data_IF_164235202661
#
_entry.id   IF_164235202661
#
_cell.length_a   1.000
_cell.length_b   1.000
_cell.length_c   1.000
_cell.angle_alpha   90.00
_cell.angle_beta   90.00
_cell.angle_gamma   90.00
#
_symmetry.space_group_name_H-M   'P 1'
#
loop_
_entity.id
_entity.type
_entity.pdbx_description
1 polymer ?
#
# COMPACT_ATOMS: atom_id res chain seq x y z
N UNK A 1 -13.21 15.75 -13.36
CA UNK A 1 -12.12 14.87 -13.08
C UNK A 1 -12.50 13.11 -13.46
N UNK A 2 -12.22 12.59 -13.85
CA UNK A 2 -12.65 11.06 -13.89
C UNK A 2 -11.83 10.22 -12.48
N UNK A 3 -13.43 9.49 -11.69
CA UNK A 3 -12.95 8.76 -10.63
C UNK A 3 -11.74 8.23 -10.61
N UNK A 4 -11.61 6.67 -11.80
CA UNK A 4 -10.79 5.84 -11.70
C UNK A 4 -9.28 6.69 -12.17
N UNK A 5 -9.31 7.98 -12.68
CA UNK A 5 -8.08 8.81 -13.16
C UNK A 5 -6.93 8.97 -11.58
N UNK A 6 -8.30 9.61 -11.05
CA UNK A 6 -7.82 10.10 -9.49
C UNK A 6 -7.81 8.81 -8.26
N UNK A 7 -8.58 8.09 -8.52
CA UNK A 7 -7.95 6.69 -7.80
C UNK A 7 -6.96 6.13 -7.90
N UNK A 8 -6.35 6.29 -9.24
CA UNK A 8 -4.76 5.09 -9.68
C UNK A 8 -3.84 6.37 -9.16
N UNK A 9 -3.92 7.58 -9.41
CA UNK A 9 -2.82 8.69 -9.01
C UNK A 9 -3.18 8.75 -7.68
N UNK A 10 -3.55 8.61 -7.25
CA UNK A 10 -3.62 8.67 -5.53
C UNK A 10 -3.19 7.24 -4.60
N UNK A 11 -3.52 6.00 -5.28
CA UNK A 11 -2.22 4.91 -5.12
C UNK A 11 -1.16 4.67 -5.52
N UNK A 12 -1.13 5.57 -6.89
CA UNK A 12 0.74 5.64 -7.02
C UNK A 12 1.07 6.78 -6.12
N UNK A 13 0.73 8.03 -5.76
CA UNK A 13 1.64 8.78 -4.83
C UNK A 13 1.59 8.26 -3.23
N UNK A 14 0.68 7.07 -3.05
CA UNK A 14 0.68 5.96 -1.41
C UNK A 14 1.77 5.28 -1.92
N UNK A 15 2.29 4.73 -2.97
CA UNK A 15 3.17 3.48 -3.38
C UNK A 15 4.70 4.19 -3.30
N UNK A 16 4.62 5.29 -4.12
CA UNK A 16 5.69 6.12 -3.91
C UNK A 16 6.26 6.03 -2.95
N UNK A 17 6.28 6.04 -1.95
CA UNK A 17 6.91 6.46 -0.24
C UNK A 17 7.54 5.12 0.51
N UNK A 18 7.51 3.75 -0.87
CA UNK A 18 7.88 2.44 -0.60
C UNK A 18 9.50 2.98 -0.14
N UNK A 19 10.36 2.70 0.83
CA UNK A 19 11.42 2.77 0.64
C UNK A 19 12.24 1.41 0.49
N UNK A 20 13.32 1.59 -0.03
CA UNK A 20 14.14 0.22 -0.67
C UNK A 20 13.34 -0.28 -1.36
N UNK A 21 13.47 0.14 -2.44
CA UNK A 21 12.43 -0.13 -3.58
C UNK A 21 12.96 -1.01 -4.86
N UNK A 22 14.16 -1.47 -4.71
CA UNK A 22 14.61 -3.34 -5.21
C UNK A 22 14.38 -4.05 -3.70
N UNK A 23 13.96 -4.23 -2.83
CA UNK A 23 14.31 -5.16 -2.22
C UNK A 23 12.59 -5.30 -1.85
N UNK A 24 11.67 -4.83 -2.34
CA UNK A 24 9.76 -5.30 -2.02
C UNK A 24 9.41 -4.57 -3.33
N UNK A 25 8.56 -5.85 -3.66
CA UNK A 25 7.37 -5.23 -4.91
C UNK A 25 6.47 -4.53 -3.91
N UNK A 26 5.24 -3.15 -5.49
CA UNK A 26 4.71 -2.37 -4.99
C UNK A 26 3.24 -3.11 -3.94
N UNK A 27 3.16 -4.41 -4.68
CA UNK A 27 2.45 -5.42 -3.68
C UNK A 27 2.71 -5.73 -2.78
N UNK A 28 3.74 -6.40 -2.69
CA UNK A 28 4.38 -7.16 -1.39
C UNK A 28 4.19 -5.40 -0.21
N UNK A 29 4.56 -4.16 -0.72
CA UNK A 29 4.43 -3.01 0.49
C UNK A 29 3.21 -2.94 1.11
N UNK A 30 2.15 -3.01 -0.03
CA UNK A 30 0.42 -2.80 0.10
C UNK A 30 0.29 -3.68 1.42
N UNK A 31 0.68 -5.38 1.08
CA UNK A 31 0.34 -6.44 1.60
C UNK A 31 0.82 -6.27 3.14
N UNK A 32 2.04 -5.53 3.41
CA UNK A 32 2.95 -5.34 4.67
C UNK A 32 2.15 -4.31 5.00
N UNK A 33 1.74 -3.43 5.05
CA UNK A 33 1.01 -1.84 5.23
C UNK A 33 -0.49 -2.83 6.22
N UNK A 34 -0.89 -3.27 5.55
CA UNK A 34 -2.40 -4.28 5.87
C UNK A 34 -1.89 -4.96 7.25
N UNK A 35 -0.61 -5.92 6.94
CA UNK A 35 0.35 -6.51 8.47
C UNK A 35 0.45 -5.97 9.29
N UNK A 36 0.61 -4.36 9.06
CA UNK A 36 1.36 -3.10 10.40
C UNK A 36 0.16 -2.87 10.93
N UNK A 37 -1.03 -3.27 11.15
CA UNK A 37 -1.98 -3.20 12.61
C UNK A 37 -2.07 -4.28 13.13
N UNK A 38 -2.12 -4.27 14.48
CA UNK A 38 -1.87 -5.58 15.36
C UNK A 38 -3.42 -6.31 15.53
N UNK A 39 -4.37 -5.30 15.24
CA UNK A 39 -5.73 -5.58 14.81
C UNK A 39 -6.17 -6.42 13.47
N UNK A 40 -5.04 -6.41 12.38
CA UNK A 40 -5.25 -7.63 11.22
C UNK A 40 -4.66 -8.55 11.67
N UNK A 41 -5.00 -9.31 11.44
CA UNK A 41 -4.55 -11.40 12.08
C UNK A 41 -4.12 -11.69 10.42
N UNK A 42 -4.72 -11.19 8.90
CA UNK A 42 -4.42 -11.48 8.20
C UNK A 42 -4.77 -10.81 7.06
N UNK A 43 -4.17 -10.72 5.28
CA UNK A 43 -4.50 -10.09 4.72
C UNK A 43 -4.80 -11.30 3.14
N UNK A 44 -5.82 -10.80 2.64
CA UNK A 44 -6.60 -11.64 1.50
C UNK A 44 -6.34 -10.95 0.24
N UNK A 45 -5.25 -11.26 -0.40
CA UNK A 45 -5.11 -10.26 -2.39
C UNK A 45 -5.96 -11.46 -2.97
N UNK A 46 -6.65 -10.64 -3.80
CA UNK A 46 -6.78 -11.38 -5.19
C UNK A 46 -5.52 -11.50 -6.32
N UNK A 47 -5.42 -12.49 -6.60
CA UNK A 47 -4.26 -13.42 -7.14
C UNK A 47 -4.79 -13.88 -8.39
N UNK A 48 -4.08 -13.93 -9.32
CA UNK A 48 -4.38 -14.50 -10.52
C UNK A 48 -3.69 -15.53 -11.15
N UNK A 49 -2.33 -16.06 -10.66
CA UNK A 49 -1.39 -17.18 -10.80
C UNK A 49 -0.51 -17.61 -9.99
N UNK A 50 -0.02 -18.35 -10.04
CA UNK A 50 1.35 -19.19 -8.91
C UNK A 50 2.53 -18.32 -8.90
N UNK A 51 2.76 -17.28 -10.17
CA UNK A 51 3.91 -16.90 -9.74
C UNK A 51 3.73 -15.55 -8.79
N UNK A 52 2.37 -14.79 -9.21
CA UNK A 52 1.70 -13.63 -7.99
C UNK A 52 1.86 -14.26 -6.44
N UNK A 53 1.18 -15.48 -6.64
CA UNK A 53 1.63 -16.52 -5.20
C UNK A 53 2.92 -15.98 -4.02
N UNK A 54 3.36 -16.66 -5.33
CA UNK A 54 5.53 -16.92 -5.21
C UNK A 54 6.01 -15.23 -4.43
N UNK A 55 5.33 -14.38 -5.31
CA UNK A 55 5.90 -13.54 -5.45
C UNK A 55 5.20 -12.51 -3.93
N UNK A 56 3.96 -12.56 -3.78
CA UNK A 56 3.16 -12.14 -2.57
C UNK A 56 3.24 -12.63 -0.95
N UNK A 57 3.41 -14.13 -0.87
CA UNK A 57 4.05 -14.65 0.15
C UNK A 57 5.42 -14.15 0.62
N UNK A 58 6.12 -13.42 0.56
CA UNK A 58 7.39 -13.12 0.56
C UNK A 58 6.66 -11.70 1.60
N UNK A 59 5.63 -11.00 1.45
CA UNK A 59 5.45 -9.44 2.51
C UNK A 59 5.18 -10.34 3.42
N UNK A 60 4.82 -11.96 4.29
CA UNK A 60 4.91 -12.51 5.43
C UNK A 60 5.80 -12.52 6.31
N UNK A 61 6.89 -12.71 5.33
CA UNK A 61 8.07 -12.85 5.55
C UNK A 61 8.71 -11.47 5.94
N UNK A 62 8.83 -10.37 5.21
CA UNK A 62 9.22 -9.25 5.78
C UNK A 62 8.62 -8.47 6.67
N UNK A 63 7.20 -8.82 7.52
CA UNK A 63 6.97 -8.46 8.55
C UNK A 63 6.12 -7.05 8.29
N UNK A 64 5.96 -6.35 9.29
CA UNK A 64 5.13 -5.06 9.14
C UNK A 64 6.22 -4.18 8.67
N UNK A 65 5.21 -2.58 8.32
CA UNK A 65 6.09 -1.87 7.89
C UNK A 65 6.60 -1.41 9.16
N UNK A 66 7.91 -0.11 8.98
CA UNK A 66 8.48 0.45 9.95
C UNK A 66 7.50 1.76 10.46
N UNK A 67 7.31 2.18 12.01
CA UNK A 67 6.39 3.38 12.53
C UNK A 67 6.64 4.54 11.59
N UNK A 68 8.06 5.20 11.01
CA UNK A 68 7.90 6.13 10.16
C UNK A 68 7.34 6.09 9.02
N UNK A 69 7.25 5.05 8.19
CA UNK A 69 6.52 4.56 6.81
C UNK A 69 5.10 4.35 6.68
N UNK A 70 4.56 4.12 7.96
CA UNK A 70 3.02 3.97 8.47
C UNK A 70 2.16 5.62 8.57
N UNK A 71 3.55 6.43 9.25
CA UNK A 71 3.08 7.67 9.60
C UNK A 71 3.14 8.65 7.82
N UNK A 72 4.56 8.29 7.55
CA UNK A 72 4.15 8.84 6.17
C UNK A 72 3.19 8.67 5.28
N UNK A 73 2.78 7.25 5.56
CA UNK A 73 1.21 6.79 4.30
C UNK A 73 0.39 7.42 4.83
N UNK A 74 0.54 7.78 6.14
CA UNK A 74 -0.73 8.23 7.10
C UNK A 74 -0.66 9.81 6.27
N UNK A 75 0.18 10.73 6.50
CA UNK A 75 0.29 11.93 5.79
C UNK A 75 -0.14 11.47 4.26
N UNK A 76 0.14 11.27 3.64
CA UNK A 76 0.16 11.06 2.50
C UNK A 76 -1.41 10.57 2.28
N UNK A 77 -2.06 9.88 2.60
CA UNK A 77 -3.33 9.93 2.95
C UNK A 77 -4.31 10.84 2.95
N UNK A 78 -4.15 11.55 4.23
CA UNK A 78 -4.56 12.70 4.31
C UNK A 78 -4.49 13.89 3.68
N UNK A 79 -3.39 14.15 2.58
CA UNK A 79 -3.31 15.19 1.89
C UNK A 79 -4.11 14.96 0.33
N UNK A 80 -4.29 13.76 0.35
CA UNK A 80 -4.97 13.08 -0.52
C UNK A 80 -6.49 13.29 -0.56
N UNK A 81 -6.92 12.33 0.53
CA UNK A 81 -8.35 12.59 1.22
C UNK A 81 -9.11 14.30 0.61
N UNK A 82 -8.06 15.12 1.19
CA UNK A 82 -8.77 16.46 1.45
C UNK A 82 -8.27 16.77 -0.05
N UNK A 83 -7.74 17.03 -0.90
CA UNK A 83 -7.52 17.12 -2.21
C UNK A 83 -8.74 16.15 -3.07
N UNK A 84 -9.14 15.49 -2.70
CA UNK A 84 -10.51 14.60 -3.20
C UNK A 84 -11.99 15.50 -2.56
N UNK A 85 -12.13 15.70 -1.15
CA UNK A 85 -12.71 16.71 -0.32
C UNK A 85 -13.18 17.64 -1.32
N UNK A 86 -12.45 18.48 -1.08
CA UNK A 86 -12.51 19.78 -1.57
C UNK A 86 -12.78 20.06 -3.35
N UNK A 87 -13.34 18.93 -4.17
CA UNK A 87 -13.14 18.54 -5.52
C UNK A 87 -14.41 18.14 -5.64
N UNK A 88 -15.46 17.88 -4.69
CA UNK A 88 -16.79 16.90 -5.06
C UNK A 88 -18.17 18.10 -3.89
#
# INVERSE_FOLDING_TARGET
MNILTTGIQSSLKMLSHKTNSCSQTNTQFALRFCLSYPQVVSTIPGILNEKEVKENIIASNLGPLEADQIRELQKAYQEISFLIEDNT
#
